data_IF_770764124883
#
_entry.id   IF_770764124883
#
_cell.length_a   1.000
_cell.length_b   1.000
_cell.length_c   1.000
_cell.angle_alpha   90.00
_cell.angle_beta   90.00
_cell.angle_gamma   90.00
#
_symmetry.space_group_name_H-M   'P 1'
#
loop_
_entity.id
_entity.type
_entity.pdbx_description
1 polymer ?
#
# COMPACT_ATOMS: atom_id res chain seq x y z
N UNK A 1 -81.09 0.14 -10.15
CA UNK A 1 -80.84 1.35 -11.04
C UNK A 1 -79.38 1.26 -12.04
N UNK A 2 -78.88 0.80 -12.92
CA UNK A 2 -78.11 0.35 -13.57
C UNK A 2 -76.99 1.69 -14.08
N UNK A 3 -75.60 2.25 -14.01
CA UNK A 3 -75.36 3.33 -14.30
C UNK A 3 -74.29 2.21 -14.70
N UNK A 4 -73.79 2.07 -16.14
CA UNK A 4 -72.61 1.87 -16.74
C UNK A 4 -71.53 2.84 -17.25
N UNK A 5 -70.57 2.95 -16.65
CA UNK A 5 -69.18 4.09 -17.25
C UNK A 5 -68.63 3.23 -18.49
N UNK A 6 -68.48 3.65 -19.87
CA UNK A 6 -68.12 3.12 -20.75
C UNK A 6 -66.64 3.76 -20.79
N UNK A 7 -65.53 3.10 -20.69
CA UNK A 7 -63.89 3.18 -20.75
C UNK A 7 -63.95 3.48 -22.34
N UNK A 8 -63.51 4.81 -22.70
CA UNK A 8 -63.17 5.20 -24.03
C UNK A 8 -61.90 4.82 -24.19
N UNK A 9 -61.37 4.21 -24.59
CA UNK A 9 -59.84 4.05 -25.36
C UNK A 9 -59.70 5.25 -26.54
N UNK A 10 -58.95 6.09 -25.70
CA UNK A 10 -58.38 7.17 -26.82
C UNK A 10 -56.58 7.09 -26.96
N UNK A 11 -56.41 5.75 -27.66
CA UNK A 11 -54.85 5.81 -28.25
C UNK A 11 -54.42 7.22 -29.38
N UNK A 12 -53.74 7.95 -28.48
CA UNK A 12 -53.56 9.23 -28.88
C UNK A 12 -51.76 8.99 -29.05
N UNK A 13 -51.58 9.07 -29.62
CA UNK A 13 -49.80 8.84 -30.85
C UNK A 13 -49.45 9.94 -30.49
N UNK A 14 -48.78 10.75 -29.34
CA UNK A 14 -47.90 11.88 -28.84
C UNK A 14 -46.76 11.76 -29.40
N UNK A 15 -46.26 11.27 -30.04
CA UNK A 15 -44.97 11.82 -30.84
C UNK A 15 -44.03 12.94 -30.36
N UNK A 16 -43.94 13.13 -28.90
CA UNK A 16 -43.04 14.07 -28.17
C UNK A 16 -41.81 13.60 -28.94
N UNK A 17 -40.96 14.36 -29.59
CA UNK A 17 -39.45 14.16 -29.90
C UNK A 17 -39.00 15.03 -29.01
N UNK A 18 -38.35 14.09 -28.13
CA UNK A 18 -37.71 15.07 -26.81
C UNK A 18 -36.18 15.18 -27.53
N UNK A 19 -35.95 16.08 -28.53
CA UNK A 19 -34.73 17.02 -28.78
C UNK A 19 -33.74 16.79 -26.82
N UNK A 20 -33.39 15.93 -26.66
CA UNK A 20 -32.24 15.57 -25.95
C UNK A 20 -30.88 17.12 -26.79
N UNK A 21 -31.32 17.66 -25.75
CA UNK A 21 -30.45 19.23 -26.20
C UNK A 21 -29.33 18.38 -24.82
N UNK A 22 -27.88 17.46 -25.94
CA UNK A 22 -26.61 17.65 -25.33
C UNK A 22 -26.31 18.91 -25.36
N UNK A 23 -26.17 19.36 -24.34
CA UNK A 23 -25.20 20.24 -24.02
C UNK A 23 -23.81 19.86 -24.01
N UNK A 24 -23.00 20.03 -24.78
CA UNK A 24 -22.29 20.03 -25.68
C UNK A 24 -21.96 20.99 -24.95
N UNK A 25 -21.05 20.40 -23.51
CA UNK A 25 -20.09 21.76 -22.98
C UNK A 25 -19.38 22.37 -23.79
N UNK A 26 -19.37 23.91 -23.93
CA UNK A 26 -19.07 24.46 -24.78
C UNK A 26 -17.22 24.27 -24.26
N UNK A 27 -16.41 23.50 -24.58
CA UNK A 27 -15.13 23.71 -24.16
C UNK A 27 -14.70 25.46 -24.99
N UNK A 28 -14.82 26.23 -23.98
CA UNK A 28 -13.75 27.30 -24.12
C UNK A 28 -13.01 26.90 -25.05
N UNK A 29 -13.01 26.80 -26.92
CA UNK A 29 -12.11 26.82 -27.75
C UNK A 29 -10.95 27.44 -27.47
N UNK A 30 -10.34 26.85 -27.20
CA UNK A 30 -8.72 27.57 -27.20
C UNK A 30 -8.38 27.27 -28.90
N UNK A 31 -8.52 28.53 -29.95
CA UNK A 31 -8.38 28.47 -30.98
C UNK A 31 -7.03 26.82 -31.64
N UNK A 32 -8.01 26.22 -32.37
CA UNK A 32 -7.12 25.34 -32.79
C UNK A 32 -5.79 25.66 -33.36
N UNK A 33 -4.42 25.52 -32.72
CA UNK A 33 -2.93 26.21 -32.90
C UNK A 33 -2.94 26.31 -34.61
N UNK A 34 -2.53 28.05 -35.20
CA UNK A 34 -2.71 27.80 -37.23
C UNK A 34 -1.30 26.74 -37.25
N UNK A 35 -1.50 26.83 -38.51
CA UNK A 35 -0.47 25.69 -38.80
C UNK A 35 1.03 26.31 -38.76
N UNK A 36 1.64 27.68 -38.44
CA UNK A 36 2.50 28.46 -38.20
C UNK A 36 2.92 28.01 -36.51
N UNK A 37 1.67 28.60 -35.63
CA UNK A 37 2.28 28.04 -34.25
C UNK A 37 1.94 26.13 -33.79
N UNK A 38 1.84 25.78 -34.65
CA UNK A 38 2.43 24.14 -34.58
C UNK A 38 3.45 23.87 -34.94
N UNK A 39 4.43 24.65 -35.89
CA UNK A 39 6.08 24.82 -35.67
C UNK A 39 6.64 25.20 -34.66
N UNK A 40 6.11 26.42 -33.46
CA UNK A 40 6.32 26.54 -32.52
C UNK A 40 6.63 25.33 -31.14
N UNK A 41 6.32 24.59 -30.98
CA UNK A 41 6.20 23.67 -30.26
C UNK A 41 6.79 22.46 -30.97
N UNK A 42 7.94 22.43 -31.05
CA UNK A 42 8.98 21.11 -31.37
C UNK A 42 9.42 20.36 -30.33
N UNK A 43 8.86 20.47 -29.15
CA UNK A 43 9.02 20.31 -27.55
C UNK A 43 8.15 18.41 -28.51
N UNK A 44 9.11 17.08 -28.33
CA UNK A 44 8.37 15.82 -28.22
C UNK A 44 8.16 15.63 -27.03
N UNK A 45 7.86 16.53 -26.06
CA UNK A 45 7.57 16.40 -24.46
C UNK A 45 5.70 16.89 -24.90
N UNK A 46 4.95 15.86 -24.36
CA UNK A 46 3.67 16.48 -24.20
C UNK A 46 3.53 17.45 -22.87
N UNK A 47 2.69 18.19 -22.97
CA UNK A 47 2.95 18.94 -21.59
C UNK A 47 2.19 18.28 -20.53
N UNK A 48 1.39 17.04 -20.79
CA UNK A 48 0.95 15.89 -19.45
C UNK A 48 1.55 14.64 -19.88
N UNK A 49 1.93 14.26 -19.05
CA UNK A 49 2.38 12.77 -19.30
C UNK A 49 1.30 11.90 -19.90
N UNK A 50 0.13 12.18 -19.60
CA UNK A 50 -1.53 11.96 -20.08
C UNK A 50 -1.69 12.32 -21.40
N UNK A 51 -1.55 13.30 -22.06
CA UNK A 51 -1.28 13.64 -23.38
C UNK A 51 -1.37 13.01 -24.53
N UNK A 52 -2.22 12.17 -25.71
CA UNK A 52 -1.82 11.59 -26.43
C UNK A 52 -2.24 9.87 -26.41
N UNK A 53 -1.93 9.68 -24.82
CA UNK A 53 -2.26 8.19 -24.71
C UNK A 53 -4.08 7.59 -24.04
N UNK A 54 -4.09 6.55 -24.74
CA UNK A 54 -5.85 6.66 -23.80
C UNK A 54 -5.49 5.75 -22.78
N UNK A 55 -6.36 6.93 -21.99
CA UNK A 55 -6.36 6.31 -21.01
C UNK A 55 -7.85 5.01 -20.43
N UNK A 56 -7.83 4.51 -19.21
CA UNK A 56 -9.14 4.28 -19.06
C UNK A 56 -9.90 5.59 -18.35
N UNK A 57 -10.86 5.34 -19.03
CA UNK A 57 -12.02 6.29 -18.42
C UNK A 57 -12.95 6.42 -17.38
N UNK A 58 -12.69 5.16 -16.93
CA UNK A 58 -13.39 4.74 -16.01
C UNK A 58 -12.58 4.71 -14.45
N UNK A 59 -12.92 5.15 -13.17
CA UNK A 59 -12.08 4.72 -11.66
C UNK A 59 -12.52 3.68 -11.06
N UNK A 60 -11.55 3.19 -10.93
CA UNK A 60 -11.16 1.80 -10.22
C UNK A 60 -10.82 2.42 -8.86
N UNK A 61 -11.60 1.17 -7.77
CA UNK A 61 -11.92 1.39 -6.57
C UNK A 61 -11.05 0.16 -6.05
N UNK A 62 -9.73 0.52 -5.38
CA UNK A 62 -9.29 -1.15 -4.66
C UNK A 62 -8.61 -0.16 -3.12
N UNK A 63 -7.86 -0.71 -2.51
CA UNK A 63 -7.15 -0.55 -1.80
C UNK A 63 -5.41 -1.48 -2.15
N UNK A 64 -4.64 -1.07 -1.87
CA UNK A 64 -3.36 -1.25 -2.04
C UNK A 64 -2.43 -1.61 -0.89
N UNK A 65 -3.00 -1.76 0.48
CA UNK A 65 -2.17 -1.69 1.63
C UNK A 65 -3.18 -2.55 2.79
N UNK A 66 -3.52 -4.14 2.79
CA UNK A 66 -3.91 -4.39 3.79
C UNK A 66 -3.05 -5.72 3.82
N UNK A 67 -3.49 -5.79 5.45
CA UNK A 67 -2.34 -7.22 5.82
C UNK A 67 -3.20 -8.00 6.73
N UNK A 68 -3.42 -9.18 6.28
CA UNK A 68 -3.89 -10.47 7.11
C UNK A 68 -2.86 -10.88 8.16
N UNK A 69 -3.79 -12.08 9.27
CA UNK A 69 -3.20 -12.51 10.06
C UNK A 69 -2.16 -13.13 9.79
N UNK A 70 -1.44 -13.46 8.81
CA UNK A 70 -0.10 -13.58 8.19
C UNK A 70 1.16 -12.54 8.58
N UNK A 71 0.56 -10.93 8.80
CA UNK A 71 1.50 -10.39 8.99
C UNK A 71 1.82 -10.32 10.75
N UNK A 72 3.04 -9.67 10.97
CA UNK A 72 3.46 -10.32 11.86
C UNK A 72 3.07 -9.68 13.11
N UNK A 73 2.73 -7.76 12.86
CA UNK A 73 1.71 -7.42 13.99
C UNK A 73 0.39 -7.54 13.73
N UNK A 74 -0.03 -7.97 12.51
CA UNK A 74 -1.45 -7.94 12.51
C UNK A 74 -1.81 -9.45 13.58
N UNK A 75 -1.01 -10.62 13.03
CA UNK A 75 -1.20 -11.66 13.38
C UNK A 75 -1.27 -11.12 15.73
N UNK A 76 -0.27 -10.40 15.16
CA UNK A 76 -0.11 -10.36 17.40
C UNK A 76 -1.33 -9.66 17.81
N UNK A 77 -1.58 -8.69 17.48
CA UNK A 77 -3.16 -8.30 17.35
C UNK A 77 -4.51 -9.05 17.59
N UNK A 78 -4.30 -10.11 16.82
CA UNK A 78 -5.35 -10.95 16.73
C UNK A 78 -5.98 -11.10 15.58
N UNK A 79 -6.01 -10.39 14.42
CA UNK A 79 -6.07 -11.04 13.58
C UNK A 79 -6.03 -12.33 12.97
N UNK A 80 -6.91 -13.26 12.26
CA UNK A 80 -6.92 -14.57 12.13
C UNK A 80 -7.32 -14.91 10.69
N UNK A 81 -8.08 -13.50 10.10
CA UNK A 81 -8.30 -13.77 8.45
C UNK A 81 -6.83 -14.15 7.69
N UNK A 82 -6.83 -15.03 6.85
CA UNK A 82 -6.07 -15.17 5.82
C UNK A 82 -5.82 -14.75 4.33
N UNK A 83 -4.83 -14.32 3.50
CA UNK A 83 -5.16 -13.85 2.48
C UNK A 83 -6.24 -14.21 1.30
N UNK A 84 -6.76 -15.47 1.51
CA UNK A 84 -7.85 -16.05 0.76
C UNK A 84 -9.13 -15.43 1.20
N UNK A 85 -9.32 -14.84 2.64
CA UNK A 85 -10.34 -14.16 3.10
C UNK A 85 -10.39 -12.93 2.40
N UNK A 86 -9.30 -12.39 2.93
CA UNK A 86 -9.31 -10.70 2.38
C UNK A 86 -9.65 -10.73 0.89
N UNK A 87 -9.17 -11.76 -0.26
CA UNK A 87 -9.64 -11.78 -1.41
C UNK A 87 -11.35 -11.88 -1.72
N UNK A 88 -11.78 -12.28 -1.05
CA UNK A 88 -13.37 -12.98 -0.58
C UNK A 88 -14.01 -11.78 -0.19
N UNK A 89 -13.95 -11.08 0.91
CA UNK A 89 -14.20 -10.25 1.25
C UNK A 89 -13.97 -8.76 0.38
N UNK A 90 -13.35 -8.45 -0.43
CA UNK A 90 -12.94 -7.47 -1.18
C UNK A 90 -13.84 -7.77 -2.41
N UNK A 91 -13.77 -9.20 -2.85
CA UNK A 91 -14.88 -9.35 -4.11
C UNK A 91 -16.36 -9.11 -3.20
N UNK A 92 -16.90 -9.08 -2.58
CA UNK A 92 -18.29 -8.66 -1.88
C UNK A 92 -18.75 -10.01 -1.11
N UNK A 93 -17.74 -11.25 -0.96
CA UNK A 93 -18.52 -12.28 -0.25
C UNK A 93 -18.51 -12.33 1.35
N UNK A 94 -19.61 -12.32 1.89
CA UNK A 94 -19.64 -12.48 3.00
C UNK A 94 -18.66 -13.39 3.75
N UNK A 95 -17.99 -12.79 4.78
CA UNK A 95 -17.21 -13.85 5.75
C UNK A 95 -17.19 -12.95 7.04
N UNK A 96 -16.63 -14.19 7.96
CA UNK A 96 -16.80 -14.13 9.60
C UNK A 96 -14.92 -13.30 9.51
N UNK A 97 -15.41 -12.40 10.46
CA UNK A 97 -13.96 -11.44 11.10
C UNK A 97 -13.27 -12.13 12.29
N UNK A 98 -12.17 -12.07 11.72
CA UNK A 98 -11.61 -12.57 13.89
C UNK A 98 -12.00 -12.47 15.16
N UNK A 99 -13.31 -11.80 14.82
CA UNK A 99 -14.39 -11.33 16.35
C UNK A 99 -15.73 -12.11 16.45
N UNK A 100 -15.78 -13.06 14.98
CA UNK A 100 -17.10 -13.76 15.22
C UNK A 100 -18.09 -13.00 14.49
N UNK A 101 -17.71 -11.69 13.65
CA UNK A 101 -19.24 -10.94 13.12
C UNK A 101 -19.46 -11.36 11.80
N UNK A 102 -20.01 -11.49 11.48
CA UNK A 102 -20.70 -11.76 9.40
C UNK A 102 -20.31 -10.44 9.15
N UNK A 103 -19.27 -10.31 8.19
CA UNK A 103 -18.77 -8.99 7.62
C UNK A 103 -19.29 -9.04 5.68
N UNK A 104 -19.62 -7.44 4.84
CA UNK A 104 -19.89 -8.00 3.63
C UNK A 104 -19.40 -6.28 3.41
N UNK A 105 -18.81 -6.42 2.32
CA UNK A 105 -18.84 -5.24 1.32
C UNK A 105 -19.99 -4.36 1.04
N UNK A 106 -20.93 -3.35 0.86
CA UNK A 106 -21.91 -3.00 0.57
C UNK A 106 -21.83 -3.00 -1.42
N UNK A 107 -20.44 -2.59 -1.35
CA UNK A 107 -20.22 -3.04 -3.01
C UNK A 107 -18.53 -3.61 -2.94
N UNK A 108 -18.44 -4.40 -3.94
CA UNK A 108 -17.60 -5.29 -4.33
C UNK A 108 -16.25 -4.01 -4.68
N UNK A 109 -14.71 -4.49 -4.46
CA UNK A 109 -13.51 -3.65 -4.75
C UNK A 109 -13.35 -4.24 -6.42
N UNK A 110 -12.53 -2.86 -7.22
CA UNK A 110 -12.37 -3.44 -8.39
C UNK A 110 -10.83 -3.83 -8.38
N UNK A 111 -9.81 -3.79 -7.06
CA UNK A 111 -9.16 -4.53 -6.94
C UNK A 111 -8.22 -4.24 -5.35
N UNK A 112 -7.37 -5.62 -5.42
CA UNK A 112 -6.64 -5.96 -4.00
C UNK A 112 -5.31 -5.99 -3.56
N UNK A 113 -4.32 -5.13 -3.42
CA UNK A 113 -2.63 -5.83 -2.54
C UNK A 113 -3.26 -6.48 -0.97
N UNK A 114 -2.76 -7.39 -0.70
CA UNK A 114 -2.38 -8.61 0.23
C UNK A 114 -0.96 -7.77 0.81
N UNK A 115 -1.00 -6.91 1.39
CA UNK A 115 0.47 -6.82 1.98
C UNK A 115 1.14 -6.73 3.28
N UNK A 116 1.37 -8.23 3.73
CA UNK A 116 1.57 -8.56 4.60
C UNK A 116 3.49 -8.17 4.98
N UNK A 117 3.25 -8.20 5.92
CA UNK A 117 5.15 -7.92 6.53
C UNK A 117 5.87 -9.03 6.06
N UNK A 118 6.86 -8.24 5.07
CA UNK A 118 8.27 -9.46 4.96
C UNK A 118 8.92 -10.13 6.10
N UNK A 119 9.11 -8.98 7.00
CA UNK A 119 9.52 -9.41 8.24
C UNK A 119 8.73 -10.59 9.17
N UNK A 120 9.33 -11.98 9.35
CA UNK A 120 8.71 -12.77 10.03
C UNK A 120 6.83 -13.08 9.30
N UNK A 121 7.16 -13.07 7.67
CA UNK A 121 5.91 -13.46 7.49
C UNK A 121 5.40 -14.87 7.96
N UNK A 122 4.03 -15.13 8.19
CA UNK A 122 3.45 -16.44 8.32
C UNK A 122 4.07 -16.84 9.56
N UNK A 123 4.44 -16.32 10.30
CA UNK A 123 4.62 -16.77 11.89
C UNK A 123 4.40 -16.72 12.51
N UNK A 124 3.00 -16.20 12.96
CA UNK A 124 1.70 -16.01 13.77
C UNK A 124 0.90 -17.30 13.57
N UNK A 125 0.38 -17.28 12.05
CA UNK A 125 -0.74 -18.92 11.75
C UNK A 125 0.70 -19.90 12.53
N UNK A 126 1.47 -19.93 11.93
CA UNK A 126 2.24 -21.20 12.92
C UNK A 126 2.06 -21.31 14.54
N UNK A 127 2.90 -19.81 14.60
CA UNK A 127 2.52 -20.33 16.56
C UNK A 127 1.05 -20.57 17.15
N UNK A 128 -0.15 -20.20 16.46
CA UNK A 128 -1.35 -20.49 16.38
C UNK A 128 -1.67 -22.32 16.53
N UNK A 129 -1.19 -22.30 15.17
CA UNK A 129 -1.42 -23.97 14.95
C UNK A 129 -0.65 -25.19 16.44
N UNK A 130 -0.12 -24.13 16.86
CA UNK A 130 0.93 -24.99 17.84
C UNK A 130 2.33 -25.77 17.16
N UNK A 131 2.92 -25.33 16.31
CA UNK A 131 3.84 -25.44 14.95
C UNK A 131 5.49 -26.23 16.42
N UNK A 132 5.54 -27.59 16.39
CA UNK A 132 6.32 -28.11 17.98
C UNK A 132 7.82 -27.86 17.48
N UNK A 133 8.58 -27.31 16.56
CA UNK A 133 9.39 -26.75 16.31
C UNK A 133 9.66 -25.64 17.07
N UNK A 134 8.70 -24.26 16.81
CA UNK A 134 8.89 -23.31 17.39
C UNK A 134 8.02 -23.41 18.97
N UNK A 135 7.73 -24.25 19.24
CA UNK A 135 7.15 -24.56 20.60
C UNK A 135 8.52 -25.34 21.52
N UNK A 136 9.49 -25.96 20.91
CA UNK A 136 10.36 -26.40 21.63
C UNK A 136 11.39 -25.53 22.10
N UNK A 137 11.28 -23.83 21.58
CA UNK A 137 12.06 -22.83 22.73
C UNK A 137 10.84 -22.47 23.74
N UNK A 138 11.54 -22.22 24.89
CA UNK A 138 10.80 -22.12 26.31
C UNK A 138 9.46 -20.26 26.09
N UNK A 139 10.59 -19.59 25.41
CA UNK A 139 10.14 -17.79 25.40
C UNK A 139 8.73 -18.30 24.48
N UNK A 140 9.13 -18.85 23.10
CA UNK A 140 7.98 -18.84 22.16
C UNK A 140 6.50 -19.98 23.25
N UNK A 141 7.06 -21.07 23.76
CA UNK A 141 5.93 -21.62 24.13
C UNK A 141 5.07 -21.00 25.27
N UNK A 142 6.03 -20.26 26.30
CA UNK A 142 5.16 -19.66 26.84
C UNK A 142 4.08 -18.52 26.41
N UNK A 143 4.57 -17.69 25.12
CA UNK A 143 3.81 -16.66 24.17
C UNK A 143 2.48 -17.06 24.01
N UNK A 144 2.68 -18.77 23.27
CA UNK A 144 2.00 -19.68 22.98
C UNK A 144 0.78 -19.53 24.08
N UNK A 145 1.20 -20.03 25.03
CA UNK A 145 0.31 -20.75 26.30
C UNK A 145 -0.40 -19.37 26.55
N UNK A 146 0.02 -17.75 26.38
CA UNK A 146 -0.60 -16.86 27.29
C UNK A 146 -1.30 -16.33 25.87
N UNK A 147 -1.13 -16.82 24.68
CA UNK A 147 -2.39 -16.46 23.75
C UNK A 147 -3.66 -17.67 23.39
N UNK A 148 -3.35 -18.60 23.98
CA UNK A 148 -4.27 -19.53 24.03
C UNK A 148 -5.48 -18.91 25.10
N UNK A 149 -4.72 -18.43 26.49
CA UNK A 149 -5.62 -18.07 27.46
C UNK A 149 -6.57 -16.94 27.19
N UNK A 150 -5.74 -16.15 26.48
CA UNK A 150 -7.08 -15.02 25.83
C UNK A 150 -7.02 -14.00 26.79
N UNK A 151 -7.66 -12.74 26.31
CA UNK A 151 -7.51 -11.52 27.05
C UNK A 151 -6.50 -10.96 27.44
N UNK A 152 -6.41 -10.37 28.15
CA UNK A 152 -5.79 -9.42 29.24
C UNK A 152 -4.24 -10.20 28.66
N UNK A 153 -4.06 -11.24 29.12
CA UNK A 153 -2.86 -12.09 29.19
C UNK A 153 -2.61 -12.47 27.67
N UNK A 154 -3.24 -12.45 26.23
CA UNK A 154 -3.12 -12.52 24.77
C UNK A 154 -2.47 -11.22 24.25
N UNK A 155 -3.30 -10.29 25.03
CA UNK A 155 -2.53 -8.47 25.05
C UNK A 155 -1.06 -8.70 25.73
N UNK A 156 -1.07 -9.09 26.48
CA UNK A 156 0.62 -8.97 26.87
C UNK A 156 1.67 -9.80 26.52
N UNK A 157 1.15 -10.74 25.79
CA UNK A 157 1.92 -11.91 25.17
C UNK A 157 2.14 -10.76 23.64
N UNK A 158 1.22 -10.70 22.94
CA UNK A 158 1.11 -9.24 21.46
C UNK A 158 2.23 -7.95 21.99
N UNK A 159 2.22 -7.59 23.13
CA UNK A 159 2.82 -6.53 23.73
C UNK A 159 4.98 -7.18 23.74
N UNK A 160 5.03 -8.17 24.52
CA UNK A 160 5.97 -8.74 24.73
C UNK A 160 6.55 -9.15 23.47
N UNK A 161 6.20 -9.71 22.29
CA UNK A 161 6.35 -10.54 21.19
C UNK A 161 7.02 -9.19 20.54
N UNK A 162 6.40 -7.82 20.34
CA UNK A 162 6.87 -7.02 19.36
C UNK A 162 8.14 -6.24 20.19
N UNK A 163 7.97 -5.82 21.48
CA UNK A 163 9.23 -5.41 22.32
C UNK A 163 10.23 -6.54 22.15
N UNK A 164 10.37 -7.54 22.49
CA UNK A 164 11.49 -8.96 21.49
C UNK A 164 11.98 -8.56 20.50
N UNK A 165 11.17 -8.03 19.79
CA UNK A 165 11.44 -8.39 18.38
C UNK A 165 12.11 -6.79 18.21
N UNK A 166 11.65 -5.88 18.51
CA UNK A 166 12.25 -4.62 18.56
C UNK A 166 13.58 -4.00 19.48
N UNK A 167 13.49 -4.69 20.95
CA UNK A 167 15.28 -5.21 21.42
C UNK A 167 15.59 -5.96 20.77
N UNK A 168 16.01 -6.85 19.27
CA UNK A 168 16.76 -7.30 19.09
C UNK A 168 16.58 -8.91 20.45
N UNK A 169 15.91 -8.98 21.08
CA UNK A 169 15.80 -10.42 22.27
C UNK A 169 14.88 -11.40 21.66
N UNK A 170 14.22 -11.37 20.07
CA UNK A 170 13.50 -12.17 19.76
C UNK A 170 13.97 -13.48 19.67
N UNK A 171 13.70 -14.55 19.72
CA UNK A 171 14.29 -16.16 19.55
C UNK A 171 14.63 -16.17 17.70
N UNK A 172 15.81 -15.61 17.90
CA UNK A 172 15.51 -15.78 16.14
C UNK A 172 15.76 -16.86 15.54
N UNK A 173 16.12 -18.49 15.80
CA UNK A 173 15.80 -19.03 15.55
C UNK A 173 14.51 -19.61 15.35
N UNK A 174 13.63 -19.11 15.93
CA UNK A 174 12.36 -19.35 15.28
C UNK A 174 11.85 -18.30 14.22
N UNK A 175 12.52 -17.32 13.92
CA UNK A 175 11.86 -16.52 12.86
C UNK A 175 11.89 -17.23 11.28
N UNK A 176 10.60 -15.99 10.96
CA UNK A 176 10.25 -16.26 9.90
C UNK A 176 10.96 -15.82 8.34
N UNK A 177 11.63 -16.11 7.76
CA UNK A 177 12.55 -15.36 7.00
C UNK A 177 13.07 -16.23 5.61
N UNK A 178 13.40 -15.54 4.38
CA UNK A 178 13.42 -15.82 3.39
C UNK A 178 14.66 -17.07 3.64
N UNK A 179 14.11 -18.47 2.80
CA UNK A 179 14.61 -19.78 3.01
C UNK A 179 14.18 -20.25 4.03
N UNK A 180 13.36 -20.36 4.85
CA UNK A 180 12.81 -21.11 5.63
C UNK A 180 11.73 -21.26 5.54
N UNK A 181 11.22 -22.76 5.76
CA UNK A 181 10.03 -23.50 5.46
C UNK A 181 8.56 -22.29 5.49
N UNK A 182 8.48 -21.96 6.90
CA UNK A 182 7.43 -20.98 6.77
C UNK A 182 7.20 -20.16 6.27
N UNK A 183 8.62 -19.26 6.11
CA UNK A 183 8.29 -17.79 4.80
C UNK A 183 8.20 -17.82 3.71
N UNK A 184 8.69 -19.48 3.26
CA UNK A 184 8.03 -20.13 1.53
C UNK A 184 7.04 -20.79 1.50
N UNK A 185 6.17 -21.12 2.74
CA UNK A 185 5.07 -21.66 2.55
C UNK A 185 4.02 -20.72 2.71
N UNK A 186 4.41 -19.44 3.27
CA UNK A 186 3.59 -18.37 3.52
C UNK A 186 3.33 -17.36 2.74
N UNK A 187 4.67 -17.52 2.03
CA UNK A 187 4.42 -16.66 0.57
C UNK A 187 3.84 -17.58 -0.73
N UNK A 188 4.10 -18.76 -0.32
CA UNK A 188 3.45 -19.61 -1.37
C UNK A 188 1.68 -19.27 -1.50
N UNK A 189 1.62 -19.68 -0.18
CA UNK A 189 -0.05 -19.10 0.20
C UNK A 189 -0.65 -18.05 -0.64
N UNK A 190 0.36 -16.64 0.26
CA UNK A 190 -0.31 -15.58 -0.64
C UNK A 190 -0.31 -15.45 -1.95
N UNK A 191 0.44 -15.89 -3.07
CA UNK A 191 0.48 -15.95 -4.10
C UNK A 191 -0.80 -16.94 -4.75
N UNK A 192 -0.88 -18.27 -4.25
CA UNK A 192 -2.02 -18.90 -4.65
C UNK A 192 -3.94 -18.19 -4.22
N UNK A 193 -3.49 -17.35 -2.98
CA UNK A 193 -4.56 -16.75 -2.73
C UNK A 193 -5.21 -15.56 -4.11
N UNK A 194 -4.05 -15.22 -4.01
CA UNK A 194 -3.95 -13.87 -5.33
C UNK A 194 -4.42 -14.64 -6.51
N UNK A 195 -3.85 -15.32 -7.00
CA UNK A 195 -3.84 -16.31 -8.25
C UNK A 195 -5.49 -17.13 -8.60
N UNK A 196 -5.89 -17.88 -7.54
CA UNK A 196 -7.39 -18.01 -6.88
C UNK A 196 -8.34 -17.06 -7.25
N UNK A 197 -8.39 -15.65 -7.03
CA UNK A 197 -9.37 -14.68 -6.92
C UNK A 197 -8.88 -13.46 -7.97
N UNK A 198 -8.23 -13.69 -8.95
CA UNK A 198 -7.59 -12.68 -10.01
C UNK A 198 -8.51 -12.99 -10.86
N UNK A 199 -9.21 -12.23 -11.48
CA UNK A 199 -10.50 -12.45 -12.51
C UNK A 199 -9.93 -11.23 -13.46
N UNK A 200 -9.38 -11.05 -14.42
CA UNK A 200 -8.79 -9.63 -15.31
C UNK A 200 -10.48 -9.35 -16.07
N UNK A 201 -10.65 -7.55 -15.68
CA UNK A 201 -11.76 -7.69 -16.43
C UNK A 201 -12.91 -7.40 -15.03
N UNK A 202 -13.10 -8.22 -14.48
CA UNK A 202 -14.03 -8.01 -13.22
C UNK A 202 -13.46 -7.76 -11.91
N UNK A 203 -12.18 -8.27 -11.43
CA UNK A 203 -11.45 -8.30 -10.26
C UNK A 203 -9.95 -8.25 -10.18
N UNK A 204 -9.33 -7.88 -9.58
CA UNK A 204 -7.65 -7.75 -9.75
C UNK A 204 -7.14 -8.14 -8.91
N UNK A 205 -6.84 -8.83 -8.17
CA UNK A 205 -6.40 -9.98 -7.17
C UNK A 205 -4.14 -9.32 -7.19
N UNK A 206 -4.31 -8.46 -6.95
CA UNK A 206 -2.21 -8.18 -6.79
C UNK A 206 -1.73 -8.76 -6.07
N UNK A 207 -0.80 -9.72 -6.37
CA UNK A 207 0.68 -10.27 -5.76
C UNK A 207 1.22 -8.90 -4.90
N UNK A 208 1.49 -8.83 -3.82
CA UNK A 208 2.53 -7.77 -3.21
C UNK A 208 2.55 -8.31 -1.95
N UNK A 209 3.64 -7.43 -0.92
CA UNK A 209 4.05 -7.87 0.26
C UNK A 209 4.44 -6.30 0.94
N UNK A 210 4.43 -6.21 1.89
CA UNK A 210 5.08 -4.63 2.45
C UNK A 210 6.72 -5.08 2.92
N UNK A 211 7.71 -4.47 2.28
CA UNK A 211 8.98 -4.39 3.11
C UNK A 211 9.22 -3.44 4.27
N UNK A 212 9.93 -4.21 5.46
CA UNK A 212 9.03 -2.87 6.85
C UNK A 212 10.10 -2.87 7.00
N UNK A 213 10.62 -1.83 6.72
CA UNK A 213 11.96 -1.36 7.17
C UNK A 213 12.04 -0.19 8.42
N UNK A 214 12.07 -0.11 9.61
CA UNK A 214 12.35 0.45 10.77
C UNK A 214 14.08 0.72 10.99
N UNK A 215 14.69 1.71 10.54
CA UNK A 215 15.66 2.00 10.24
C UNK A 215 15.95 2.95 12.00
N UNK A 216 16.38 2.26 13.10
CA UNK A 216 16.32 2.75 14.69
C UNK A 216 15.38 3.46 14.60
N UNK A 217 13.86 2.63 14.84
CA UNK A 217 12.55 2.96 15.25
C UNK A 217 12.02 4.44 13.89
N UNK A 218 12.75 4.16 12.78
CA UNK A 218 11.79 5.80 11.99
C UNK A 218 11.24 4.41 10.71
N UNK A 219 10.43 5.66 10.36
CA UNK A 219 9.88 4.49 9.24
C UNK A 219 9.76 4.51 8.00
N UNK A 220 10.24 3.80 7.40
CA UNK A 220 11.06 3.58 5.59
C UNK A 220 9.97 1.94 5.50
N UNK A 221 9.34 1.88 5.17
CA UNK A 221 8.11 0.95 4.68
C UNK A 221 7.59 1.20 3.07
N UNK A 222 7.78 0.06 2.41
CA UNK A 222 7.01 0.29 1.24
C UNK A 222 6.08 -0.97 1.31
N UNK A 223 5.22 -0.74 0.10
CA UNK A 223 3.96 -1.95 -0.38
C UNK A 223 5.00 -2.43 -1.74
N UNK A 224 5.26 -3.47 -1.68
CA UNK A 224 6.06 -4.10 -2.68
C UNK A 224 4.50 -4.65 -3.84
N UNK A 225 4.38 -4.40 -5.16
CA UNK A 225 3.47 -4.68 -5.94
C UNK A 225 3.90 -5.25 -7.18
N UNK A 226 3.80 -6.32 -6.99
CA UNK A 226 3.67 -7.31 -8.59
C UNK A 226 2.98 -7.09 -9.71
N UNK A 227 3.52 -6.74 -10.76
CA UNK A 227 2.43 -6.73 -12.37
C UNK A 227 2.18 -7.54 -12.94
N UNK A 228 3.75 -9.00 -12.44
CA UNK A 228 3.11 -10.21 -12.78
C UNK A 228 2.20 -11.17 -11.76
N UNK A 229 2.26 -12.12 -12.27
CA UNK A 229 1.41 -13.66 -12.14
C UNK A 229 2.28 -14.33 -11.05
N UNK A 230 2.04 -15.23 -10.55
CA UNK A 230 2.34 -16.65 -9.58
C UNK A 230 3.72 -17.24 -9.99
N UNK A 231 3.48 -17.30 -11.80
CA UNK A 231 4.52 -18.05 -12.26
C UNK A 231 6.22 -17.32 -11.85
N UNK A 232 6.10 -16.10 -11.63
CA UNK A 232 6.96 -15.01 -11.75
C UNK A 232 7.28 -14.86 -10.45
N UNK A 233 6.26 -14.39 -9.59
CA UNK A 233 6.34 -13.98 -8.30
C UNK A 233 7.22 -15.26 -7.45
N UNK A 234 6.91 -16.45 -7.51
CA UNK A 234 7.28 -17.33 -7.14
C UNK A 234 8.81 -17.76 -6.98
N UNK A 235 9.50 -16.93 -8.35
CA UNK A 235 10.89 -17.08 -8.40
C UNK A 235 12.09 -16.81 -7.34
N UNK A 236 11.65 -15.88 -6.53
CA UNK A 236 12.24 -15.04 -5.50
C UNK A 236 11.28 -14.55 -4.25
N UNK A 237 11.48 -14.93 -3.36
CA UNK A 237 11.07 -14.73 -1.75
C UNK A 237 10.88 -13.48 -1.52
N UNK A 238 10.06 -12.89 -0.62
CA UNK A 238 10.13 -11.69 -0.73
C UNK A 238 11.02 -10.91 -0.06
N UNK A 239 11.53 -9.72 0.10
CA UNK A 239 12.78 -8.81 0.82
C UNK A 239 12.67 -8.69 1.62
N UNK A 240 13.21 -8.72 2.95
CA UNK A 240 12.81 -8.44 3.97
C UNK A 240 13.93 -7.62 4.75
N UNK A 241 13.87 -7.10 5.49
CA UNK A 241 15.20 -6.35 6.67
C UNK A 241 15.69 -6.97 7.40
N UNK A 242 15.49 -8.37 7.97
CA UNK A 242 16.28 -9.22 9.03
C UNK A 242 17.44 -9.49 7.81
N UNK A 243 18.53 -9.55 8.90
CA UNK A 243 20.00 -9.53 8.51
C UNK A 243 19.94 -11.18 8.87
N UNK A 244 20.48 -11.90 8.27
CA UNK A 244 21.93 -11.63 7.24
C UNK A 244 21.41 -11.59 5.69
N UNK A 245 19.75 -12.10 5.71
CA UNK A 245 19.33 -12.45 4.20
C UNK A 245 18.88 -11.08 3.51
N UNK A 246 18.63 -9.68 4.40
CA UNK A 246 18.09 -8.42 4.21
C UNK A 246 18.97 -7.82 4.24
N UNK A 247 17.98 -5.99 4.22
CA UNK A 247 18.61 -4.98 4.50
C UNK A 247 17.69 -3.85 4.90
N UNK A 248 17.62 -2.82 5.90
CA UNK A 248 16.76 -1.86 6.16
C UNK A 248 16.28 -0.58 5.40
N UNK A 249 18.16 -0.46 4.21
CA UNK A 249 18.61 -0.16 3.32
C UNK A 249 17.16 0.07 2.25
N UNK A 250 16.74 1.00 1.71
CA UNK A 250 15.76 1.15 0.49
C UNK A 250 16.67 0.95 -0.92
N UNK A 251 17.78 1.15 -0.96
CA UNK A 251 18.86 0.87 -2.13
C UNK A 251 19.14 -0.47 -2.37
N UNK A 252 18.95 -0.95 -1.12
CA UNK A 252 19.50 -2.89 -1.10
C UNK A 252 17.30 -3.45 -1.61
N UNK A 253 16.34 -3.07 -1.07
CA UNK A 253 15.14 -3.24 -1.63
C UNK A 253 15.38 -2.67 -3.21
N UNK A 254 15.72 -1.80 -3.62
CA UNK A 254 15.90 -1.60 -5.21
C UNK A 254 16.71 -2.74 -5.97
N UNK A 255 18.07 -2.59 -5.63
CA UNK A 255 18.60 -4.06 -6.01
C UNK A 255 17.61 -5.12 -6.12
N UNK A 256 17.50 -5.15 -5.03
CA UNK A 256 16.32 -6.75 -5.22
C UNK A 256 15.63 -6.88 -5.90
N UNK A 257 14.80 -5.83 -6.22
CA UNK A 257 13.76 -5.51 -7.24
C UNK A 257 13.99 -5.52 -8.99
N UNK A 258 15.70 -5.20 -9.04
CA UNK A 258 16.01 -5.05 -10.25
C UNK A 258 16.76 -6.46 -10.36
N UNK A 259 17.08 -7.42 -9.92
CA UNK A 259 17.36 -8.88 -9.87
C UNK A 259 16.36 -9.55 -10.27
N UNK A 260 15.21 -9.47 -8.99
CA UNK A 260 13.57 -9.67 -10.05
C UNK A 260 13.41 -9.44 -11.29
N UNK A 261 13.50 -8.56 -11.71
CA UNK A 261 13.50 -8.06 -13.05
C UNK A 261 14.25 -8.76 -13.89
N UNK A 262 15.67 -8.72 -13.48
CA UNK A 262 16.65 -9.04 -14.66
C UNK A 262 16.26 -11.20 -14.68
N UNK A 263 15.71 -11.74 -13.75
CA UNK A 263 15.93 -13.03 -13.42
C UNK A 263 14.25 -13.26 -14.56
N UNK A 264 13.82 -12.85 -14.64
CA UNK A 264 12.29 -13.30 -14.16
C UNK A 264 11.32 -12.48 -15.29
N UNK A 265 12.04 -10.89 -16.17
CA UNK A 265 11.62 -10.78 -17.38
C UNK A 265 10.31 -9.61 -16.40
N UNK A 266 9.83 -9.85 -15.49
CA UNK A 266 8.37 -9.19 -14.32
C UNK A 266 9.14 -7.86 -14.08
N UNK A 267 7.82 -7.39 -13.31
CA UNK A 267 7.78 -6.17 -13.51
C UNK A 267 6.93 -5.43 -11.92
N UNK A 268 7.44 -4.84 -11.23
CA UNK A 268 7.03 -4.13 -9.97
C UNK A 268 7.60 -2.89 -9.41
N UNK A 269 6.69 -2.59 -8.53
CA UNK A 269 7.30 -1.01 -7.88
C UNK A 269 6.88 -1.25 -6.22
N UNK A 270 6.99 -0.28 -5.70
CA UNK A 270 7.39 -0.07 -4.71
C UNK A 270 6.41 1.48 -4.14
N UNK A 271 5.18 0.95 -2.86
CA UNK A 271 4.25 2.78 -2.49
C UNK A 271 4.99 2.96 -1.14
N UNK A 272 5.59 3.88 -1.06
CA UNK A 272 6.28 4.32 0.26
C UNK A 272 5.13 5.29 0.88
N UNK A 273 5.16 4.99 2.10
CA UNK A 273 3.78 5.56 3.29
C UNK A 273 4.45 5.75 4.79
N UNK A 274 3.37 6.27 5.29
CA UNK A 274 3.77 6.69 6.60
C UNK A 274 4.76 8.05 7.01
N UNK A 275 5.43 8.91 5.81
CA UNK A 275 6.60 9.82 5.94
C UNK A 275 6.70 10.57 7.42
N UNK A 276 5.48 10.32 7.95
CA UNK A 276 5.15 11.03 8.91
C UNK A 276 5.79 10.55 10.24
N UNK A 277 5.48 9.17 10.32
CA UNK A 277 6.12 8.50 10.97
C UNK A 277 7.95 8.08 10.80
N UNK A 278 8.58 8.52 9.90
CA UNK A 278 9.74 8.90 9.61
C UNK A 278 11.46 9.58 10.17
N UNK A 279 11.13 10.09 10.69
CA UNK A 279 11.51 11.45 11.29
C UNK A 279 12.86 11.91 10.34
N UNK A 280 12.21 12.52 9.56
CA UNK A 280 12.44 13.20 8.04
C UNK A 280 13.37 12.33 7.61
N UNK A 281 13.55 11.23 6.95
CA UNK A 281 14.27 9.93 6.34
C UNK A 281 13.50 9.64 5.04
N UNK A 282 12.21 9.79 5.06
CA UNK A 282 11.54 9.39 3.93
C UNK A 282 11.66 9.98 2.51
N UNK A 283 11.54 11.62 2.78
CA UNK A 283 12.20 12.34 1.49
C UNK A 283 13.54 12.84 1.33
N UNK A 284 14.55 12.08 2.22
CA UNK A 284 16.07 13.59 2.03
C UNK A 284 16.23 13.72 1.32
N UNK A 285 17.42 14.82 1.28
CA UNK A 285 17.91 15.65 0.55
C UNK A 285 19.60 15.54 0.22
N UNK A 286 19.81 14.53 1.11
CA UNK A 286 21.26 13.59 1.33
C UNK A 286 20.58 11.72 1.55
N UNK A 287 21.51 11.12 1.33
CA UNK A 287 21.25 9.47 1.75
C UNK A 287 21.81 9.51 3.42
N UNK A 288 19.79 8.95 3.95
CA UNK A 288 20.44 9.43 5.27
C UNK A 288 21.36 7.42 5.77
N UNK A 289 21.70 6.74 5.07
CA UNK A 289 22.44 5.66 5.63
C UNK A 289 23.88 5.98 5.66
N UNK A 290 24.48 6.65 4.57
CA UNK A 290 25.92 7.24 4.59
C UNK A 290 26.23 9.04 4.43
N UNK A 291 25.16 9.68 4.46
CA UNK A 291 24.92 10.97 5.02
C UNK A 291 25.36 11.63 3.35
N UNK A 292 25.79 11.09 2.27
CA UNK A 292 26.30 11.15 1.00
C UNK A 292 25.35 12.28 0.15
N UNK A 293 25.82 13.39 -0.59
CA UNK A 293 25.23 13.78 -1.48
C UNK A 293 24.44 12.63 -2.31
N UNK A 294 22.84 13.15 -2.90
CA UNK A 294 22.38 11.96 -3.79
C UNK A 294 22.69 12.10 -5.44
N UNK A 295 23.19 11.79 -6.30
CA UNK A 295 23.84 11.80 -7.39
C UNK A 295 22.06 11.39 -8.26
N UNK A 296 22.58 11.28 -10.21
CA UNK A 296 21.74 11.63 -10.58
C UNK A 296 21.14 9.61 -10.84
N UNK A 297 22.24 9.23 -10.70
CA UNK A 297 21.79 7.49 -10.67
C UNK A 297 20.50 6.65 -9.15
N UNK A 298 20.69 7.80 -8.24
CA UNK A 298 19.89 7.30 -6.95
C UNK A 298 18.28 8.55 -7.29
N UNK A 299 18.55 9.43 -8.17
CA UNK A 299 17.09 10.12 -8.22
C UNK A 299 16.81 9.23 -9.68
N UNK A 300 17.06 8.45 -10.69
CA UNK A 300 16.63 7.49 -11.43
C UNK A 300 16.19 6.63 -11.80
N UNK A 301 16.95 5.75 -10.48
CA UNK A 301 16.50 4.59 -8.90
C UNK A 301 15.12 4.58 -8.76
N UNK A 302 15.46 5.59 -7.63
CA UNK A 302 14.00 6.02 -7.13
C UNK A 302 12.60 6.39 -7.62
N UNK A 303 12.72 7.15 -8.80
CA UNK A 303 11.66 7.48 -9.74
C UNK A 303 10.93 6.19 -10.54
N UNK A 304 12.03 5.32 -11.20
CA UNK A 304 11.98 3.61 -11.81
C UNK A 304 10.64 3.03 -10.52
N UNK A 305 11.31 3.00 -9.26
CA UNK A 305 11.07 2.22 -8.09
C UNK A 305 9.72 2.54 -7.26
N UNK A 306 9.42 4.04 -7.03
CA UNK A 306 8.59 4.51 -6.24
C UNK A 306 7.55 5.68 -6.80
N UNK A 307 7.17 5.19 -7.81
CA UNK A 307 6.24 5.64 -8.92
C UNK A 307 5.04 6.45 -8.03
N UNK A 308 4.22 5.91 -7.12
CA UNK A 308 3.70 6.28 -6.14
C UNK A 308 3.69 6.49 -5.02
N UNK A 309 3.12 7.25 -3.95
CA UNK A 309 3.32 7.15 -2.68
C UNK A 309 1.88 7.55 -1.68
N UNK A 310 1.57 6.93 -1.01
CA UNK A 310 0.51 6.79 -0.46
C UNK A 310 0.27 7.68 0.83
N UNK A 311 -0.56 8.64 0.62
CA UNK A 311 -0.38 9.51 1.53
C UNK A 311 -1.65 9.80 2.64
N UNK A 312 -2.13 8.29 3.04
CA UNK A 312 -3.32 8.40 4.29
C UNK A 312 -3.57 6.95 4.24
N UNK A 313 -3.58 6.66 5.50
CA UNK A 313 -4.22 5.55 6.23
C UNK A 313 -4.33 5.48 7.91
N UNK A 314 -4.54 4.36 7.98
CA UNK A 314 -5.35 4.38 9.30
C UNK A 314 -3.84 4.75 10.55
N UNK A 315 -2.63 5.15 10.16
CA UNK A 315 -1.66 5.96 11.24
C UNK A 315 -1.42 7.34 10.83
N UNK A 316 -2.61 7.95 9.97
CA UNK A 316 -2.33 9.51 10.09
C UNK A 316 -1.95 9.77 8.63
N UNK A 317 -2.38 10.97 8.10
CA UNK A 317 -1.72 11.59 6.83
C UNK A 317 -0.54 11.86 6.75
N UNK A 318 0.10 11.49 5.44
CA UNK A 318 0.97 11.93 4.63
C UNK A 318 1.39 12.72 3.79
N UNK A 319 -0.05 13.83 3.02
CA UNK A 319 0.42 14.78 2.35
C UNK A 319 0.55 16.28 2.91
N UNK A 320 0.24 16.91 4.12
CA UNK A 320 1.07 17.64 4.92
C UNK A 320 0.51 17.96 5.90
N UNK A 321 1.11 19.17 6.49
CA UNK A 321 1.01 19.20 8.20
C UNK A 321 0.82 20.77 8.19
N UNK A 322 -0.33 21.00 9.36
CA UNK A 322 -0.21 22.33 9.39
C UNK A 322 1.28 23.57 9.47
N UNK A 323 2.03 23.30 9.79
CA UNK A 323 3.21 23.80 9.73
C UNK A 323 3.72 24.36 8.56
N UNK A 324 3.50 23.00 7.47
CA UNK A 324 3.96 23.03 6.20
C UNK A 324 3.10 23.62 5.35
N UNK A 325 2.22 23.72 5.63
CA UNK A 325 0.74 24.67 4.53
C UNK A 325 -0.46 25.34 5.58
N UNK A 326 0.29 26.12 6.56
CA UNK A 326 -0.53 27.68 7.52
C UNK A 326 -2.31 28.18 6.85
N UNK A 327 -2.19 27.55 5.66
CA UNK A 327 -3.39 28.35 4.97
C UNK A 327 -4.32 27.70 4.48
N UNK A 328 -4.28 25.85 4.63
CA UNK A 328 -4.83 24.93 4.23
C UNK A 328 -5.42 24.77 5.32
N UNK A 329 -7.20 24.84 5.59
CA UNK A 329 -8.20 24.38 6.82
C UNK A 329 -7.98 23.22 6.96
N UNK A 330 -7.84 21.91 5.68
CA UNK A 330 -7.58 20.52 6.09
C UNK A 330 -6.16 20.38 6.11
N UNK A 331 -5.26 20.85 6.64
CA UNK A 331 -3.75 20.67 6.87
C UNK A 331 -3.48 19.67 7.91
N UNK A 332 -4.46 20.06 9.18
CA UNK A 332 -4.76 19.20 10.10
C UNK A 332 -5.71 17.61 10.25
N UNK A 333 -5.92 17.65 9.17
CA UNK A 333 -7.13 16.44 8.98
C UNK A 333 -6.17 14.88 9.33
N UNK A 334 -6.62 14.24 10.33
CA UNK A 334 -5.67 13.00 10.61
C UNK A 334 -4.03 13.38 11.55
N UNK A 335 -3.46 14.33 11.43
CA UNK A 335 -2.34 14.42 11.90
C UNK A 335 -1.88 13.60 12.81
N UNK A 336 -1.05 12.82 12.91
CA UNK A 336 -0.44 11.57 14.00
C UNK A 336 1.49 12.15 13.48
N UNK A 337 1.98 12.80 14.37
CA UNK A 337 3.13 13.93 14.43
C UNK A 337 3.87 13.66 15.59
N UNK A 338 3.94 12.73 16.66
CA UNK A 338 4.28 12.81 17.66
C UNK A 338 5.84 11.74 17.77
N UNK A 339 6.74 11.45 16.96
CA UNK A 339 7.60 10.56 17.07
C UNK A 339 7.41 9.93 15.33
N UNK A 340 9.03 8.99 15.68
CA UNK A 340 9.07 7.62 15.26
C UNK A 340 8.07 6.47 15.08
N UNK A 341 7.97 5.55 14.23
CA UNK A 341 6.95 4.79 14.75
C UNK A 341 6.66 4.32 16.06
N UNK A 342 7.85 3.62 16.24
CA UNK A 342 7.74 3.01 17.67
C UNK A 342 8.24 4.11 19.07
N UNK A 343 8.42 5.07 18.69
CA UNK A 343 7.57 6.20 19.38
C UNK A 343 9.12 6.60 20.23
N UNK A 344 10.12 5.92 20.24
CA UNK A 344 11.77 5.62 20.67
C UNK A 344 12.10 7.20 20.74
N UNK A 345 11.56 8.01 19.54
CA UNK A 345 12.30 8.97 19.56
C UNK A 345 11.01 10.34 19.27
N UNK A 346 11.02 11.30 19.77
CA UNK A 346 9.91 12.54 19.05
C UNK A 346 10.61 13.25 18.26
N UNK A 347 9.35 13.81 17.48
CA UNK A 347 9.35 14.45 16.48
C UNK A 347 9.85 15.92 16.70
N UNK A 348 10.43 16.66 15.38
CA UNK A 348 10.94 17.58 15.97
C UNK A 348 10.57 18.46 14.35
N UNK A 349 9.97 20.28 14.59
CA UNK A 349 9.77 20.70 12.93
C UNK A 349 10.15 20.60 12.51
N UNK A 350 11.79 20.81 12.24
CA UNK A 350 12.93 20.64 11.30
C UNK A 350 12.65 19.27 10.35
N UNK A 351 12.30 18.04 10.63
CA UNK A 351 11.92 16.84 10.33
C UNK A 351 10.57 16.96 8.82
N UNK A 352 9.64 17.63 9.33
CA UNK A 352 8.50 17.74 9.08
C UNK A 352 8.51 17.39 7.60
N UNK A 353 9.46 18.62 6.87
CA UNK A 353 9.45 19.23 5.36
C UNK A 353 9.78 17.94 4.60
N UNK A 354 10.88 16.87 5.52
CA UNK A 354 11.34 15.74 4.55
C UNK A 354 10.18 14.36 4.72
N UNK A 355 8.99 14.22 5.16
CA UNK A 355 7.99 13.60 5.67
C UNK A 355 6.65 13.56 4.58
N UNK A 356 6.06 14.65 4.16
CA UNK A 356 5.11 15.07 3.86
C UNK A 356 4.99 14.85 2.07
N UNK A 357 3.96 14.28 1.73
CA UNK A 357 3.80 14.37 -0.05
C UNK A 357 3.74 15.90 -0.71
N UNK A 358 3.98 16.69 0.18
CA UNK A 358 3.60 18.21 -0.74
C UNK A 358 5.04 18.58 -0.75
N UNK A 359 5.79 19.26 0.35
CA UNK A 359 7.24 19.23 0.24
C UNK A 359 7.73 18.19 -0.24
N UNK A 360 7.54 17.10 -0.28
CA UNK A 360 8.85 16.18 -1.34
C UNK A 360 8.74 16.37 -2.40
N UNK A 361 7.17 17.27 -3.29
CA UNK A 361 6.99 17.33 -4.31
C UNK A 361 7.91 18.33 -4.52
N UNK A 362 8.48 19.51 -3.74
CA UNK A 362 8.80 20.62 -3.82
C UNK A 362 10.25 20.78 -3.88
N UNK A 363 10.63 19.31 -3.08
CA UNK A 363 12.14 18.83 -2.86
C UNK A 363 12.89 18.56 -4.30
N UNK A 364 11.94 17.83 -4.94
CA UNK A 364 11.98 17.25 -5.99
C UNK A 364 12.53 18.24 -6.88
N UNK A 365 11.73 19.26 -6.93
CA UNK A 365 11.66 19.77 -8.39
C UNK A 365 13.27 20.47 -8.10
N UNK A 366 13.56 20.77 -6.54
CA UNK A 366 15.14 21.16 -6.70
C UNK A 366 15.67 20.28 -6.79
N UNK A 367 15.87 19.41 -6.53
CA UNK A 367 17.04 18.22 -6.77
C UNK A 367 16.73 18.25 -8.30
N UNK A 368 15.31 18.30 -8.64
CA UNK A 368 15.94 18.02 -10.28
C UNK A 368 16.48 19.45 -11.05
N UNK A 369 17.14 20.25 -10.60
CA UNK A 369 17.94 21.20 -11.23
C UNK A 369 19.32 20.77 -10.84
N UNK A 370 19.62 20.33 -9.65
CA UNK A 370 20.87 19.61 -9.69
C UNK A 370 21.09 19.09 -10.37
N UNK A 371 20.30 17.60 -10.50
CA UNK A 371 20.69 16.00 -10.78
C UNK A 371 20.15 16.01 -12.50
N UNK A 372 19.34 16.87 -12.77
CA UNK A 372 18.73 16.91 -13.70
C UNK A 372 17.50 15.41 -13.66
N UNK A 373 17.37 15.03 -12.87
CA UNK A 373 15.78 14.22 -12.47
C UNK A 373 15.51 14.48 -11.47
N UNK A 374 14.03 13.85 -11.18
CA UNK A 374 13.67 14.43 -9.96
C UNK A 374 12.69 13.06 -9.15
N UNK A 375 13.88 12.71 -8.32
CA UNK A 375 13.68 11.48 -7.22
C UNK A 375 12.08 11.02 -6.71
N UNK A 376 11.47 12.29 -6.63
CA UNK A 376 10.24 12.63 -5.65
C UNK A 376 8.94 12.85 -6.83
N UNK A 377 9.08 12.42 -8.05
CA UNK A 377 8.17 12.50 -9.45
C UNK A 377 7.34 11.26 -8.88
N UNK A 378 6.37 11.16 -8.12
CA UNK A 378 5.32 10.24 -7.97
C UNK A 378 4.00 10.82 -7.32
N UNK A 379 3.13 9.79 -8.18
CA UNK A 379 1.37 10.14 -7.94
C UNK A 379 0.70 9.79 -6.54
N UNK A 380 -0.43 10.49 -5.99
CA UNK A 380 -0.46 9.93 -5.11
C UNK A 380 -1.48 9.06 -4.62
N UNK A 381 -1.56 8.32 -3.77
CA UNK A 381 -2.95 7.13 -3.84
C UNK A 381 -3.22 7.65 -2.17
N UNK A 382 -4.39 6.67 -1.46
CA UNK A 382 -4.97 6.28 -0.26
C UNK A 382 -4.76 4.98 -0.18
N UNK A 383 -5.03 4.52 1.06
CA UNK A 383 -4.88 2.97 1.59
C UNK A 383 -5.44 2.84 2.64
N UNK A 384 -5.63 1.34 3.43
CA UNK A 384 -6.34 1.81 4.49
C UNK A 384 -4.98 1.24 5.42
N UNK A 385 -4.40 0.24 5.58
CA UNK A 385 -3.28 -0.13 6.20
C UNK A 385 -4.04 -0.53 7.05
N UNK A 386 -5.40 -1.53 7.15
CA UNK A 386 -5.85 -2.06 7.65
C UNK A 386 -5.28 -3.25 8.46
N UNK A 387 -5.20 -4.26 9.62
CA UNK A 387 -4.30 -5.43 10.40
C UNK A 387 -5.64 -5.95 10.66
N UNK A 388 -6.49 -6.00 9.99
CA UNK A 388 -7.85 -7.16 10.21
C UNK A 388 -7.93 -8.21 9.17
N UNK A 389 -7.42 -8.18 8.05
CA UNK A 389 -7.74 -8.80 7.02
C UNK A 389 -9.06 -8.24 5.82
N UNK A 390 -9.93 -7.41 6.20
CA UNK A 390 -10.92 -6.60 6.10
C UNK A 390 -10.13 -5.14 5.37
N UNK A 391 -10.55 -4.85 4.02
CA UNK A 391 -10.21 -3.76 3.34
C UNK A 391 -11.40 -3.01 3.52
N UNK A 392 -11.13 -1.75 3.73
CA UNK A 392 -11.88 -0.59 3.75
C UNK A 392 -13.14 -0.58 5.07
N UNK A 393 -13.71 0.32 5.46
CA UNK A 393 -13.64 0.30 7.19
C UNK A 393 -15.65 1.05 6.91
N UNK A 394 -16.32 0.57 5.91
CA UNK A 394 -17.70 0.67 5.29
C UNK A 394 -18.49 -0.57 7.03
#
# INVERSE_FOLDING_TARGET
MNTKIRFINLLGVIATSIAMNLAVADTVGLPAPDENSAGAFKSQKHFSPYAGRNFATDVYWGDTHLHTGMSFDAGSFGARLLPRDAYRFARGEEVTSSTGLQVKLSKPLDFLVVADHSDNMGWFPELFDGNPEMLANPKVKRWYDMVNEGGQTAVAAAIEIIEAFSQGTFPMETASMPGTTTYSSAWKTAIDAAEEFNAPGVFTAFIGYEWTSNAGGDNLHRVVVYRDGGEKASVMEPYTTLEPVGSPNPRDLWKWMQSYQDKTGGRMLAIAHNGNLSNGIMFPVRDSFTNKKFDRDYAVTRMKWEPLYEVTQIKGDGETHPLLSPNDEFADYETWDQGNLDLSKPKKDEMLKYEYARSALQIGLQLEKELGVNPYKFGMIGSTDSHTGLATAE
#
